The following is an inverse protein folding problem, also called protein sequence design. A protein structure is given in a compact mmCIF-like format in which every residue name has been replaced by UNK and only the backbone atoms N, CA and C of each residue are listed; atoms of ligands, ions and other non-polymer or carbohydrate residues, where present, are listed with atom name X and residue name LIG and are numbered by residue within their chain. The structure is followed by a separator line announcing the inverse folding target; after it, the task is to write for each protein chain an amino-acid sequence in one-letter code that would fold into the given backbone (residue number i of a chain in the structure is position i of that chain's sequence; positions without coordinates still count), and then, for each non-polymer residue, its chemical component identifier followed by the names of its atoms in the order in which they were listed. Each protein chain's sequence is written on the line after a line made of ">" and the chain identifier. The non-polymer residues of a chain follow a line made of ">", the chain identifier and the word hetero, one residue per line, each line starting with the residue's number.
data_IF_160784359922
#
_entry.id   IF_160784359922
#
_cell.length_a   1.000
_cell.length_b   1.000
_cell.length_c   1.000
_cell.angle_alpha   90.00
_cell.angle_beta   90.00
_cell.angle_gamma   90.00
#
_symmetry.space_group_name_H-M   'P 1'
#
loop_
_entity.id
_entity.type
_entity.pdbx_description
1 polymer ?
#
# COMPACT_ATOMS: atom_id res chain seq x y z
N UNK A 1 2.14 27.17 -14.11
CA UNK A 1 1.10 26.59 -13.76
C UNK A 1 0.36 25.49 -15.06
N UNK A 2 0.33 25.58 -15.58
CA UNK A 2 -0.37 24.54 -16.91
C UNK A 2 0.93 23.20 -17.07
N UNK A 3 2.03 24.11 -17.55
CA UNK A 3 2.77 22.84 -18.03
C UNK A 3 3.40 22.04 -16.55
N UNK A 4 3.25 22.61 -15.04
CA UNK A 4 3.52 21.55 -13.88
C UNK A 4 2.22 20.15 -14.11
N UNK A 5 1.35 20.88 -14.50
CA UNK A 5 -0.09 20.16 -14.49
C UNK A 5 0.11 18.97 -15.23
N UNK A 6 0.56 19.33 -16.33
CA UNK A 6 1.19 18.41 -17.56
C UNK A 6 1.76 17.08 -17.03
N UNK A 7 3.32 17.95 -16.90
CA UNK A 7 3.79 16.94 -16.21
C UNK A 7 3.49 16.19 -14.76
N UNK A 8 2.97 16.73 -14.12
CA UNK A 8 2.55 15.51 -12.91
C UNK A 8 1.02 15.36 -13.18
N UNK A 9 0.35 15.08 -14.29
CA UNK A 9 -0.62 14.77 -14.88
C UNK A 9 -0.06 13.21 -15.46
N UNK A 10 1.53 13.14 -16.44
CA UNK A 10 1.81 11.72 -16.57
C UNK A 10 2.15 11.01 -15.36
N UNK A 11 3.11 11.47 -14.56
CA UNK A 11 3.17 10.45 -13.51
C UNK A 11 2.02 10.61 -12.84
N UNK A 12 0.74 11.43 -12.10
CA UNK A 12 -0.04 10.82 -11.18
C UNK A 12 -0.91 9.55 -11.83
N UNK A 13 -1.33 10.15 -13.14
CA UNK A 13 -2.47 9.34 -14.10
C UNK A 13 -1.93 7.97 -14.10
N UNK A 14 -0.61 7.54 -14.58
CA UNK A 14 0.37 5.98 -14.31
C UNK A 14 -0.48 5.63 -12.76
N UNK A 15 -0.45 6.12 -12.15
CA UNK A 15 -0.28 5.62 -10.66
C UNK A 15 -1.51 5.20 -10.52
N UNK A 16 -2.77 6.03 -11.18
CA UNK A 16 -3.63 5.83 -10.58
C UNK A 16 -4.57 5.20 -11.66
N UNK A 17 -3.94 4.65 -12.35
CA UNK A 17 -4.13 3.62 -13.42
C UNK A 17 -3.87 2.23 -12.64
N UNK A 18 -2.75 2.08 -12.60
CA UNK A 18 -1.87 0.58 -11.74
C UNK A 18 -2.71 0.57 -10.71
N UNK A 19 -3.08 1.58 -9.81
CA UNK A 19 -3.94 0.99 -8.27
C UNK A 19 -5.20 0.63 -8.68
N UNK A 20 -6.34 1.17 -10.07
CA UNK A 20 -7.47 0.75 -10.21
C UNK A 20 -6.86 -0.41 -10.73
N UNK A 21 -6.13 -0.93 -11.83
CA UNK A 21 -6.14 -2.02 -11.94
C UNK A 21 -5.81 -2.93 -11.37
N UNK A 22 -5.14 -2.79 -9.65
CA UNK A 22 -4.59 -3.83 -8.97
C UNK A 22 -5.58 -3.78 -8.06
N UNK A 23 -6.70 -2.68 -7.42
CA UNK A 23 -7.57 -2.39 -7.18
C UNK A 23 -9.28 -3.69 -7.61
N UNK A 24 -8.88 -3.25 -9.03
CA UNK A 24 -10.22 -4.43 -9.68
C UNK A 24 -9.63 -6.08 -10.01
N UNK A 25 -8.25 -6.47 -9.89
CA UNK A 25 -8.10 -7.63 -9.70
C UNK A 25 -7.48 -8.39 -8.18
N UNK A 26 -7.56 -7.45 -6.95
CA UNK A 26 -7.60 -7.87 -6.03
C UNK A 26 -8.88 -7.66 -5.01
N UNK A 27 -9.51 -6.69 -5.89
CA UNK A 27 -11.31 -5.76 -5.02
C UNK A 27 -10.45 -4.78 -3.71
N UNK A 28 -10.88 -3.83 -3.50
CA UNK A 28 -11.16 -3.02 -2.25
C UNK A 28 -10.68 -3.90 -0.84
N UNK A 29 -11.31 -4.76 -0.82
CA UNK A 29 -11.03 -5.67 0.40
C UNK A 29 -10.04 -6.46 0.69
N UNK A 30 -9.10 -7.40 -0.57
CA UNK A 30 -8.43 -7.79 -0.21
C UNK A 30 -7.00 -7.19 0.32
N UNK A 31 -6.47 -6.06 -0.10
CA UNK A 31 -5.58 -5.30 0.36
C UNK A 31 -5.43 -4.55 1.84
N UNK A 32 -6.90 -4.67 2.63
CA UNK A 32 -6.84 -3.95 3.48
C UNK A 32 -6.69 -5.61 5.02
N UNK A 33 -6.82 -6.83 4.02
CA UNK A 33 -7.04 -7.87 4.84
C UNK A 33 -5.37 -8.54 4.72
N UNK A 34 -4.68 -7.94 3.70
CA UNK A 34 -3.22 -8.18 3.35
C UNK A 34 -2.42 -7.28 4.47
N UNK A 35 -2.66 -5.99 4.21
CA UNK A 35 -1.52 -5.25 5.36
C UNK A 35 -2.34 -5.32 6.33
N UNK A 36 -3.19 -5.98 7.43
CA UNK A 36 -3.80 -6.35 8.92
C UNK A 36 -2.74 -7.62 8.88
N UNK A 37 -2.89 -8.52 8.22
CA UNK A 37 -2.10 -9.99 8.14
C UNK A 37 -0.31 -9.49 8.37
N UNK A 38 0.29 -8.60 7.15
CA UNK A 38 1.46 -8.32 7.54
C UNK A 38 1.66 -7.97 8.72
N UNK A 39 1.22 -6.46 9.05
CA UNK A 39 1.00 -5.68 10.25
C UNK A 39 0.91 -6.49 11.51
N UNK A 40 0.35 -7.57 11.25
CA UNK A 40 0.48 -8.34 12.74
C UNK A 40 1.77 -8.97 12.81
N UNK A 41 1.75 -10.23 11.52
CA UNK A 41 3.09 -10.87 11.39
C UNK A 41 4.19 -9.78 11.91
N UNK A 42 4.57 -8.23 10.71
CA UNK A 42 5.86 -7.51 11.70
C UNK A 42 5.78 -7.10 13.35
N UNK A 43 3.76 -6.88 13.37
CA UNK A 43 4.22 -7.23 15.13
C UNK A 43 5.07 -8.19 15.68
N UNK A 44 4.47 -8.76 15.79
CA UNK A 44 4.97 -10.38 16.35
C UNK A 44 6.64 -10.72 16.07
N UNK A 45 6.88 -10.04 14.81
CA UNK A 45 8.65 -10.22 14.66
C UNK A 45 9.26 -9.19 15.22
N UNK A 46 8.40 -8.30 15.53
CA UNK A 46 9.40 -7.24 15.99
C UNK A 46 9.48 -7.07 17.63
N UNK A 47 8.33 -7.66 18.36
CA UNK A 47 8.01 -8.00 19.83
C UNK A 47 9.21 -9.01 20.13
N UNK A 48 9.41 -10.37 19.14
CA UNK A 48 9.88 -10.98 19.57
C UNK A 48 11.28 -10.81 19.53
N UNK A 49 12.04 -10.36 18.24
CA UNK A 49 13.05 -9.76 18.47
C UNK A 49 13.83 -8.58 19.39
N UNK A 50 12.72 -7.28 20.37
CA UNK A 50 12.96 -6.85 21.05
C UNK A 50 12.94 -7.32 22.75
N UNK A 51 12.31 -8.18 22.69
CA UNK A 51 12.61 -9.36 23.92
C UNK A 51 11.60 -9.17 25.15
N UNK A 52 10.42 -8.12 24.39
CA UNK A 52 9.40 -8.12 24.99
C UNK A 52 7.91 -8.70 25.24
N UNK A 53 8.93 -10.26 25.39
CA UNK A 53 7.94 -11.34 25.99
C UNK A 53 7.47 -10.82 27.49
N UNK A 54 6.74 -10.54 28.05
CA UNK A 54 5.98 -10.39 29.65
C UNK A 54 7.19 -11.54 30.47
#
# INVERSE_FOLDING_TARGET
>A
MTTSIFLAALGTQEIVIILLAILLLFGGKKIPELMKGLGQGIREFKDGKDGNTP
#
